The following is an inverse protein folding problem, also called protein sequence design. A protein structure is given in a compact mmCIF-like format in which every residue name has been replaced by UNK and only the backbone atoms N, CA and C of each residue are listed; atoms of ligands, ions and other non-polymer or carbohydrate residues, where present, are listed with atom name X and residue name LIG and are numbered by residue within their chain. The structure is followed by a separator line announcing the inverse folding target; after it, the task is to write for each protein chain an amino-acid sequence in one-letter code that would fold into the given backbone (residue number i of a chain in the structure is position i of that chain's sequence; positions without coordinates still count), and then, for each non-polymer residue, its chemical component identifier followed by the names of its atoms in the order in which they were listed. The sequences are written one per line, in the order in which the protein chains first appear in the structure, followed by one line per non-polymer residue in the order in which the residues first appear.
data_IF_446625256233
#
_entry.id   IF_446625256233
#
_cell.length_a   1.000
_cell.length_b   1.000
_cell.length_c   1.000
_cell.angle_alpha   90.00
_cell.angle_beta   90.00
_cell.angle_gamma   90.00
#
_symmetry.space_group_name_H-M   'P 1'
#
loop_
_entity.id
_entity.type
_entity.pdbx_description
1 polymer ?
#
# COMPACT_ATOMS: atom_id res chain seq x y z
N UNK A 1 -17.58 -12.67 0.62
CA UNK A 1 -16.69 -12.23 0.05
C UNK A 1 -14.72 -12.91 0.02
N UNK A 2 -13.99 -13.09 -1.00
CA UNK A 2 -12.70 -13.75 -0.48
C UNK A 2 -11.75 -12.81 -2.00
N UNK A 3 -10.82 -12.73 -1.10
CA UNK A 3 -9.80 -11.73 -1.61
C UNK A 3 -8.53 -12.86 -2.06
N UNK A 4 -7.99 -13.06 -3.11
CA UNK A 4 -7.11 -14.15 -3.68
C UNK A 4 -5.86 -13.48 -3.90
N UNK A 5 -5.13 -12.33 -4.46
CA UNK A 5 -4.24 -11.75 -4.82
C UNK A 5 -4.22 -10.22 -4.53
N UNK A 6 -3.40 -9.75 -4.60
CA UNK A 6 -3.15 -8.14 -4.30
C UNK A 6 -1.96 -7.95 -5.84
N UNK A 7 -2.07 -7.59 -6.37
CA UNK A 7 -1.12 -6.73 -7.84
C UNK A 7 -0.80 -5.21 -7.52
N UNK A 8 0.06 -4.57 -7.17
CA UNK A 8 0.48 -3.45 -7.22
C UNK A 8 1.16 -2.65 -8.12
N UNK A 9 1.25 -1.60 -8.65
CA UNK A 9 1.96 -1.26 -9.56
C UNK A 9 1.72 0.20 -9.85
N UNK A 10 3.02 0.87 -9.42
CA UNK A 10 3.26 2.40 -9.51
C UNK A 10 2.25 3.10 -8.94
N UNK A 11 1.86 2.76 -7.43
CA UNK A 11 1.31 3.20 -6.41
C UNK A 11 1.90 3.93 -5.06
N UNK A 12 2.11 5.05 -5.26
CA UNK A 12 2.19 5.57 -3.71
C UNK A 12 3.65 5.30 -3.86
N UNK A 13 3.91 5.06 -2.43
CA UNK A 13 5.18 4.51 -1.81
C UNK A 13 5.79 2.78 -2.72
N UNK A 14 4.63 2.24 -3.79
CA UNK A 14 5.25 0.94 -3.67
C UNK A 14 5.45 1.02 -5.47
N UNK A 15 6.44 0.79 -5.62
CA UNK A 15 6.97 0.65 -7.01
C UNK A 15 6.00 -0.80 -7.76
N UNK A 16 6.62 -1.88 -7.35
CA UNK A 16 5.54 -3.22 -7.55
C UNK A 16 5.42 -3.91 -6.03
N UNK A 17 4.07 -4.35 -5.75
CA UNK A 17 4.18 -5.70 -4.93
C UNK A 17 3.01 -6.45 -5.13
N UNK A 18 3.43 -7.80 -4.95
CA UNK A 18 2.68 -9.08 -5.34
C UNK A 18 2.27 -9.86 -3.54
N UNK A 19 1.11 -9.74 -3.46
CA UNK A 19 0.86 -10.45 -1.90
C UNK A 19 -0.37 -11.33 -2.39
N UNK A 20 -0.18 -12.50 -2.06
CA UNK A 20 -1.39 -13.45 -1.48
C UNK A 20 -2.21 -13.25 -0.26
N UNK A 21 -3.34 -12.84 -0.21
CA UNK A 21 -4.24 -12.62 0.59
C UNK A 21 -4.82 -13.97 0.94
N UNK A 22 -5.13 -14.90 0.29
CA UNK A 22 -6.12 -15.98 0.88
C UNK A 22 -5.11 -17.22 1.75
N UNK A 23 -5.72 -17.68 3.06
CA UNK A 23 -5.72 -18.67 3.41
C UNK A 23 -4.49 -18.14 4.73
N UNK A 24 -4.40 -17.08 5.00
CA UNK A 24 -3.47 -16.69 5.43
C UNK A 24 -3.54 -16.64 7.28
N UNK A 25 -5.08 -16.49 7.35
CA UNK A 25 -5.43 -16.34 8.91
C UNK A 25 -5.12 -14.68 9.21
N UNK A 26 -4.52 -14.25 10.88
CA UNK A 26 -4.39 -13.45 10.95
C UNK A 26 -2.50 -13.12 9.87
N UNK A 27 -1.96 -11.85 9.80
CA UNK A 27 -1.05 -11.59 9.23
C UNK A 27 -0.77 -9.85 9.73
N UNK A 28 0.73 -10.33 10.04
CA UNK A 28 1.49 -9.09 10.86
C UNK A 28 2.63 -8.44 9.75
N UNK A 29 2.47 -6.66 9.17
CA UNK A 29 2.52 -6.24 8.04
C UNK A 29 3.97 -5.55 8.76
N UNK A 30 5.16 -5.10 8.78
CA UNK A 30 5.83 -4.68 9.16
C UNK A 30 7.14 -3.92 8.36
N UNK A 31 7.75 -3.05 9.09
CA UNK A 31 8.88 -2.37 7.95
C UNK A 31 9.22 -0.86 8.51
N UNK A 32 10.36 -1.08 8.42
CA UNK A 32 11.10 0.88 8.87
C UNK A 32 11.60 1.29 8.16
N UNK A 33 11.58 2.73 7.77
CA UNK A 33 12.40 3.23 6.64
C UNK A 33 13.61 4.21 7.56
N UNK A 34 14.83 3.37 6.88
CA UNK A 34 16.14 3.67 7.22
C UNK A 34 16.72 4.87 6.61
N UNK A 35 15.92 5.04 5.73
CA UNK A 35 16.46 6.42 4.55
C UNK A 35 16.56 8.11 5.26
N UNK A 36 15.43 8.66 5.49
CA UNK A 36 15.32 10.19 6.24
C UNK A 36 14.70 9.65 7.47
N UNK A 37 15.46 10.29 8.55
CA UNK A 37 15.45 10.19 9.98
C UNK A 37 14.81 11.25 10.11
N UNK A 38 14.86 12.25 9.35
CA UNK A 38 13.83 13.87 9.81
C UNK A 38 12.36 13.80 9.37
N UNK A 39 11.89 12.75 8.58
CA UNK A 39 10.42 11.97 8.00
C UNK A 39 9.78 12.15 8.95
N UNK A 40 8.47 13.00 9.27
CA UNK A 40 7.22 12.72 10.06
C UNK A 40 6.69 11.75 10.37
N UNK A 41 6.97 10.84 9.69
CA UNK A 41 6.49 9.71 9.60
C UNK A 41 7.43 8.35 9.12
N UNK A 42 7.33 6.71 9.53
CA UNK A 42 7.85 5.72 9.22
C UNK A 42 7.63 5.11 7.77
N UNK A 43 7.10 6.15 6.84
CA UNK A 43 7.39 6.08 5.15
C UNK A 43 7.48 5.05 4.39
N UNK A 44 7.40 3.47 5.06
CA UNK A 44 7.94 2.13 4.25
C UNK A 44 6.77 1.69 3.82
N UNK A 45 5.84 2.32 3.57
CA UNK A 45 4.66 1.61 2.90
C UNK A 45 3.73 0.86 3.03
N UNK A 46 3.91 0.65 4.80
CA UNK A 46 2.79 -0.28 5.28
C UNK A 46 1.38 0.13 5.38
N UNK A 47 1.43 1.04 5.03
CA UNK A 47 -0.16 1.52 5.25
C UNK A 47 -0.69 1.83 3.63
N UNK A 48 0.45 1.96 2.84
CA UNK A 48 0.61 1.71 1.37
C UNK A 48 -0.31 0.60 0.66
N UNK A 49 -0.13 -0.17 1.58
CA UNK A 49 -0.70 -2.17 0.45
C UNK A 49 -1.74 -1.82 1.13
N UNK A 50 -2.15 -1.50 1.86
CA UNK A 50 -3.57 -2.06 2.71
C UNK A 50 -4.42 -0.79 1.88
N UNK A 51 -3.79 0.95 1.65
CA UNK A 51 -4.39 1.60 1.11
C UNK A 51 -4.87 1.28 -0.48
N UNK A 52 -3.56 0.25 -1.14
CA UNK A 52 -3.71 0.11 -2.40
C UNK A 52 -5.59 -1.18 -2.34
N UNK A 53 -5.07 -1.62 -1.78
CA UNK A 53 -6.52 -2.75 -1.36
C UNK A 53 -7.66 -2.04 -1.65
N UNK A 54 -7.93 -1.15 -0.24
CA UNK A 54 -8.85 -0.12 -0.35
C UNK A 54 -9.33 0.47 -1.46
N UNK A 55 -8.52 1.25 -2.49
CA UNK A 55 -8.90 1.92 -3.67
C UNK A 55 -8.66 0.76 -4.66
N UNK A 56 -8.89 -0.47 -4.71
CA UNK A 56 -9.28 -1.33 -5.89
C UNK A 56 -10.66 -1.48 -5.42
N UNK A 57 -11.43 -1.47 -4.13
CA UNK A 57 -12.56 -2.07 -4.14
C UNK A 57 -13.74 -0.32 -3.84
N UNK A 58 -12.83 0.54 -3.88
CA UNK A 58 -13.92 1.63 -3.51
C UNK A 58 -13.21 2.85 -4.43
N UNK A 59 -12.17 2.71 -5.38
CA UNK A 59 -11.76 3.96 -5.98
C UNK A 59 -11.36 5.00 -5.33
N UNK A 60 -10.97 4.97 -4.12
CA UNK A 60 -10.59 5.74 -3.25
C UNK A 60 -9.81 5.13 -1.70
N UNK A 61 -8.63 6.18 -1.31
CA UNK A 61 -8.09 5.29 -0.05
C UNK A 61 -8.97 5.64 1.32
N UNK A 62 -8.32 5.24 2.21
CA UNK A 62 -8.73 5.13 3.66
C UNK A 62 -8.90 6.60 4.07
N UNK A 63 -7.80 7.61 3.71
CA UNK A 63 -7.86 9.21 3.23
C UNK A 63 -8.60 9.84 2.03
N UNK A 64 -9.01 9.44 0.95
CA UNK A 64 -10.08 9.88 0.30
C UNK A 64 -8.91 10.54 -1.07
N UNK A 65 -8.04 9.93 -0.78
CA UNK A 65 -6.79 10.05 -2.05
C UNK A 65 -7.21 8.95 -3.58
N UNK A 66 -7.61 9.82 -4.81
CA UNK A 66 -8.02 8.92 -5.48
C UNK A 66 -7.51 9.43 -6.99
N UNK A 67 -8.15 8.60 -8.14
CA UNK A 67 -7.59 9.18 -9.27
C UNK A 67 -5.88 8.82 -9.86
N UNK A 68 -5.44 10.28 -10.13
CA UNK A 68 -4.15 10.15 -10.67
C UNK A 68 -3.26 10.46 -9.10
N UNK A 69 -3.86 11.04 -8.31
CA UNK A 69 -3.41 11.49 -6.85
C UNK A 69 -2.45 9.86 -6.22
N UNK A 70 -3.04 8.86 -6.67
CA UNK A 70 -2.56 7.28 -6.13
C UNK A 70 -0.69 7.38 -6.94
N UNK A 71 -0.71 7.68 -8.39
CA UNK A 71 0.47 7.15 -8.56
C UNK A 71 1.64 7.73 -7.85
N UNK A 72 2.54 6.55 -8.54
CA UNK A 72 3.86 6.72 -7.25
C UNK A 72 4.62 8.26 -8.04
N UNK A 73 5.59 8.88 -7.33
CA UNK A 73 6.18 10.10 -7.32
C UNK A 73 7.27 9.99 -8.03
N UNK A 74 8.02 8.42 -8.09
CA UNK A 74 9.18 8.12 -8.44
C UNK A 74 10.61 8.59 -7.55
N UNK A 75 10.36 8.65 -6.30
CA UNK A 75 11.37 8.53 -5.66
C UNK A 75 12.14 6.85 -4.96
#
# INVERSE_FOLDING_TARGET
MKFLKLQVENFMAIASAEVELDQRGLVLIQGVNSGDTSAASNGAGKSTLMNSLMWCLYGETAHGVKGDDVLSTGH
#
